data_IF_713128813372
#
_entry.id   IF_713128813372
#
_cell.length_a   1.000
_cell.length_b   1.000
_cell.length_c   1.000
_cell.angle_alpha   90.00
_cell.angle_beta   90.00
_cell.angle_gamma   90.00
#
_symmetry.space_group_name_H-M   'P 1'
#
loop_
_entity.id
_entity.type
_entity.pdbx_description
1 polymer ?
#
# COMPACT_ATOMS: atom_id res chain seq x y z
N UNK A 1 -9.49 -38.31 -8.43
CA UNK A 1 -9.14 -36.52 -8.91
C UNK A 1 -8.12 -35.78 -8.35
N UNK A 2 -6.42 -36.49 -8.59
CA UNK A 2 -5.44 -35.86 -7.77
C UNK A 2 -5.12 -34.21 -8.21
N UNK A 3 -5.58 -33.54 -7.88
CA UNK A 3 -5.11 -31.84 -8.42
C UNK A 3 -3.70 -32.36 -8.08
N UNK A 4 -2.86 -32.33 -9.04
CA UNK A 4 -1.42 -31.88 -9.13
C UNK A 4 -1.30 -30.46 -8.83
N UNK A 5 -0.83 -30.32 -7.51
CA UNK A 5 0.02 -28.83 -7.28
C UNK A 5 0.71 -28.58 -8.40
N UNK A 6 0.63 -27.68 -8.96
CA UNK A 6 1.69 -26.75 -10.08
C UNK A 6 2.47 -26.41 -9.43
N UNK A 7 3.52 -27.17 -9.44
CA UNK A 7 4.99 -26.78 -8.62
C UNK A 7 5.65 -25.45 -9.18
N UNK A 8 5.20 -24.34 -8.98
CA UNK A 8 5.89 -22.98 -9.37
C UNK A 8 7.65 -23.43 -9.61
N UNK A 9 8.14 -23.11 -11.01
CA UNK A 9 9.40 -23.11 -11.03
C UNK A 9 10.47 -22.37 -10.22
N UNK A 10 11.57 -22.64 -9.83
CA UNK A 10 12.59 -21.25 -8.71
C UNK A 10 12.20 -19.85 -9.06
N UNK A 11 12.37 -19.84 -10.76
CA UNK A 11 12.54 -18.68 -10.96
C UNK A 11 10.47 -17.88 -10.83
N UNK A 12 9.74 -18.51 -10.82
CA UNK A 12 8.55 -18.34 -10.69
C UNK A 12 8.16 -17.23 -9.20
N UNK A 13 8.50 -18.47 -8.76
CA UNK A 13 8.63 -18.30 -7.10
C UNK A 13 9.38 -16.98 -6.40
N UNK A 14 10.49 -16.67 -7.35
CA UNK A 14 11.52 -15.66 -7.14
C UNK A 14 10.88 -14.27 -7.73
N UNK A 15 10.24 -14.34 -8.45
CA UNK A 15 9.51 -13.27 -9.51
C UNK A 15 8.13 -13.14 -9.24
N UNK A 16 7.18 -13.70 -7.98
CA UNK A 16 6.12 -13.18 -7.52
C UNK A 16 7.13 -12.87 -5.93
N UNK A 17 7.85 -13.22 -5.60
CA UNK A 17 8.32 -12.47 -4.92
C UNK A 17 9.28 -11.00 -4.75
N UNK A 18 9.55 -10.99 -5.86
CA UNK A 18 9.81 -9.56 -6.59
C UNK A 18 8.84 -8.70 -6.48
N UNK A 19 7.72 -8.92 -7.28
CA UNK A 19 6.20 -8.26 -7.75
C UNK A 19 5.70 -7.88 -6.60
N UNK A 20 5.95 -8.59 -5.34
CA UNK A 20 5.09 -8.48 -3.67
C UNK A 20 5.46 -7.24 -3.51
N UNK A 21 7.09 -7.55 -3.17
CA UNK A 21 7.94 -6.64 -2.99
C UNK A 21 7.83 -5.25 -3.43
N UNK A 22 7.67 -4.73 -4.76
CA UNK A 22 7.64 -3.99 -5.66
C UNK A 22 5.98 -2.92 -5.70
N UNK A 23 5.17 -4.07 -5.50
CA UNK A 23 3.23 -3.74 -5.22
C UNK A 23 3.39 -2.58 -3.54
N UNK A 24 4.14 -3.44 -2.57
CA UNK A 24 4.29 -2.95 -1.24
C UNK A 24 5.24 -1.89 -0.96
N UNK A 25 5.86 -1.89 -1.71
CA UNK A 25 7.43 -0.71 -1.86
C UNK A 25 6.66 0.57 -2.21
N UNK A 26 6.20 0.41 -3.62
CA UNK A 26 5.28 1.27 -4.51
C UNK A 26 3.90 2.34 -3.44
N UNK A 27 3.59 0.94 -2.87
CA UNK A 27 2.21 1.96 -2.18
C UNK A 27 3.01 2.60 -0.64
N UNK A 28 3.85 2.18 -0.16
CA UNK A 28 4.27 2.66 0.74
C UNK A 28 4.55 4.18 0.38
N UNK A 29 5.59 3.86 -0.86
CA UNK A 29 6.12 5.32 -1.93
C UNK A 29 5.05 6.59 -2.11
N UNK A 30 4.21 5.95 -2.24
CA UNK A 30 2.85 6.95 -3.06
C UNK A 30 2.11 7.37 -2.02
N UNK A 31 1.57 6.50 -1.03
CA UNK A 31 0.72 6.83 -0.06
C UNK A 31 1.07 7.04 1.15
N UNK A 32 1.94 6.38 1.80
CA UNK A 32 2.53 6.48 3.45
C UNK A 32 3.46 7.06 3.88
N UNK A 33 3.47 8.69 4.58
CA UNK A 33 4.91 9.37 5.04
C UNK A 33 5.82 8.29 6.08
N UNK A 34 7.14 8.98 6.19
CA UNK A 34 7.89 8.59 6.63
C UNK A 34 7.70 9.88 7.96
N UNK A 35 8.33 9.07 8.36
CA UNK A 35 7.81 9.65 10.36
C UNK A 35 9.12 11.13 10.03
N UNK A 36 8.19 12.29 9.69
CA UNK A 36 8.91 13.64 10.09
C UNK A 36 9.33 13.82 8.51
N UNK A 37 8.80 13.38 7.53
CA UNK A 37 8.72 13.97 5.62
C UNK A 37 7.86 14.13 5.20
N UNK A 38 7.28 15.31 6.02
CA UNK A 38 6.10 16.46 5.19
C UNK A 38 6.39 16.86 3.92
N UNK A 39 7.84 16.54 3.16
CA UNK A 39 7.64 16.84 1.66
C UNK A 39 7.68 15.99 1.08
N UNK A 40 7.21 14.55 1.31
CA UNK A 40 7.28 13.60 0.24
C UNK A 40 6.30 13.47 -0.44
N UNK A 41 6.24 13.71 -1.59
CA UNK A 41 5.50 13.25 -2.68
C UNK A 41 4.29 12.44 -2.86
N UNK A 42 3.52 12.00 -1.86
CA UNK A 42 2.86 10.91 -1.39
C UNK A 42 1.67 11.84 -2.06
N UNK A 43 0.06 11.46 -2.46
CA UNK A 43 -0.58 11.36 -3.16
C UNK A 43 -1.64 12.79 -2.09
N UNK A 44 -1.60 11.89 -0.98
CA UNK A 44 -2.70 13.19 -0.13
C UNK A 44 -1.71 14.48 0.21
N UNK A 45 0.12 14.52 -0.09
CA UNK A 45 0.62 15.48 -0.23
C UNK A 45 0.58 16.75 -1.26
N UNK A 46 0.50 15.94 -1.86
CA UNK A 46 0.39 16.73 -3.90
C UNK A 46 -1.14 17.24 -3.08
N UNK A 47 -1.94 16.87 -2.64
CA UNK A 47 -3.79 17.41 -2.16
C UNK A 47 -3.64 18.61 -1.46
N UNK A 48 -2.70 18.29 -0.46
CA UNK A 48 -2.46 19.28 0.97
C UNK A 48 -1.48 21.09 -0.30
N UNK A 49 -0.43 20.23 -0.69
CA UNK A 49 0.06 21.50 -1.66
C UNK A 49 -0.40 22.09 -2.23
N UNK A 50 -1.34 21.60 -2.84
CA UNK A 50 -2.76 22.25 -3.89
C UNK A 50 -3.19 23.00 -3.67
N UNK A 51 -4.10 22.67 -1.81
CA UNK A 51 -4.82 23.72 -1.37
C UNK A 51 -6.40 22.85 -1.28
N UNK A 52 -5.89 21.48 -1.86
CA UNK A 52 -6.84 20.16 -1.79
C UNK A 52 -7.46 19.71 -0.29
N UNK A 53 -7.31 20.44 0.96
CA UNK A 53 -7.25 19.72 2.61
C UNK A 53 -8.56 18.60 2.58
N UNK A 54 -9.56 18.44 1.55
CA UNK A 54 -10.55 18.11 2.41
C UNK A 54 -10.87 16.22 1.48
N UNK A 55 -9.62 16.58 0.11
CA UNK A 55 -9.90 15.46 -0.60
C UNK A 55 -7.98 14.59 0.35
N UNK A 56 -7.54 15.38 0.84
CA UNK A 56 -6.39 14.87 1.41
C UNK A 56 -6.74 14.46 2.64
N UNK A 57 -8.07 14.57 3.47
CA UNK A 57 -8.29 14.05 4.53
C UNK A 57 -9.26 12.65 4.39
N UNK A 58 -9.95 12.95 3.43
CA UNK A 58 -10.44 11.37 2.77
C UNK A 58 -9.57 10.27 2.56
N UNK A 59 -8.70 10.82 1.77
CA UNK A 59 -7.67 9.50 1.40
C UNK A 59 -6.71 9.08 2.78
N UNK A 60 -6.82 10.24 3.91
CA UNK A 60 -6.05 9.57 4.94
C UNK A 60 -6.56 8.34 5.66
N UNK A 61 -8.11 9.67 5.76
CA UNK A 61 -9.06 8.30 6.39
C UNK A 61 -9.54 6.88 5.43
N UNK A 62 -9.45 6.92 4.42
CA UNK A 62 -9.31 5.34 3.62
C UNK A 62 -8.02 4.66 3.98
N UNK A 63 -7.44 5.30 4.55
CA UNK A 63 -5.75 4.51 4.64
C UNK A 63 -5.55 4.21 5.97
N UNK A 64 -6.20 4.70 6.93
CA UNK A 64 -6.71 4.56 8.56
C UNK A 64 -7.85 3.18 8.80
N UNK A 65 -9.07 3.06 7.51
CA UNK A 65 -9.78 1.73 7.82
C UNK A 65 -8.57 0.74 7.98
N UNK A 66 -9.82 -0.43 8.90
CA UNK A 66 -9.69 -1.52 9.13
C UNK A 66 -10.55 -2.47 8.60
N UNK A 67 -10.39 -2.77 7.21
CA UNK A 67 -10.84 -3.55 6.26
C UNK A 67 -10.90 -5.09 6.05
N UNK A 68 -9.13 -5.18 6.54
CA UNK A 68 -8.84 -6.71 6.60
C UNK A 68 -9.53 -7.96 7.30
N UNK A 69 -9.23 -8.61 6.96
CA UNK A 69 -9.66 -9.77 7.68
C UNK A 69 -8.85 -11.07 8.41
N UNK A 70 -9.02 -11.53 9.23
CA UNK A 70 -8.32 -12.70 9.91
C UNK A 70 -7.31 -12.12 10.85
N UNK A 71 -5.77 -12.54 10.65
CA UNK A 71 -4.74 -11.90 11.60
C UNK A 71 -4.19 -10.46 11.51
N UNK A 72 -4.60 -9.57 10.41
CA UNK A 72 -4.42 -8.61 10.19
C UNK A 72 -5.61 -7.43 9.93
N UNK A 73 -6.76 -8.17 11.31
CA UNK A 73 -8.32 -7.62 11.61
C UNK A 73 -8.48 -5.96 11.80
N UNK A 74 -6.94 -6.43 13.19
CA UNK A 74 -6.91 -4.87 13.74
C UNK A 74 -6.09 -3.50 12.42
N UNK A 75 -5.57 -4.32 11.53
CA UNK A 75 -4.42 -3.41 11.14
C UNK A 75 -4.83 -2.38 9.91
N UNK A 76 -4.94 -1.39 9.81
CA UNK A 76 -5.37 -0.64 8.84
C UNK A 76 -4.71 -0.56 7.34
N UNK A 77 -4.78 -0.35 6.19
CA UNK A 77 -3.89 -0.10 5.22
C UNK A 77 -2.34 0.38 5.55
N UNK A 78 -2.17 1.88 6.31
CA UNK A 78 -1.08 2.04 6.42
C UNK A 78 -0.54 1.15 7.56
N UNK A 79 -1.03 0.63 8.27
CA UNK A 79 0.04 0.14 9.20
C UNK A 79 0.17 -1.00 8.88
N UNK A 80 -0.31 -1.98 7.74
CA UNK A 80 0.24 -3.24 7.46
C UNK A 80 1.35 -3.08 6.83
N UNK A 81 1.12 -2.03 5.49
CA UNK A 81 2.20 -1.32 4.68
C UNK A 81 3.52 -1.01 4.79
N UNK A 82 2.89 -0.04 5.93
CA UNK A 82 4.01 0.00 7.13
C UNK A 82 5.22 -0.77 7.37
N UNK A 83 4.19 -1.82 8.49
CA UNK A 83 4.87 -2.97 9.49
C UNK A 83 5.70 -4.02 7.99
N UNK A 84 5.15 -3.70 6.57
CA UNK A 84 6.00 -5.16 5.86
C UNK A 84 6.91 -4.29 5.25
N UNK A 85 7.15 -3.08 5.01
CA UNK A 85 8.49 -2.59 4.50
C UNK A 85 9.27 -1.99 5.09
N UNK A 86 8.90 -1.00 6.08
CA UNK A 86 9.60 -0.46 7.55
C UNK A 86 10.82 -2.11 7.83
N UNK A 87 10.35 -3.39 8.03
CA UNK A 87 11.05 -4.20 8.29
C UNK A 87 11.45 -5.40 7.34
N UNK A 88 11.41 -4.98 6.04
CA UNK A 88 11.65 -5.83 5.52
C UNK A 88 13.20 -4.72 5.00
N UNK A 89 13.23 -3.65 5.44
CA UNK A 89 14.48 -2.68 5.31
C UNK A 89 15.59 -2.91 6.41
N UNK A 90 14.91 -3.42 7.71
CA UNK A 90 15.53 -3.77 8.93
C UNK A 90 15.84 -5.23 8.64
N UNK A 91 15.25 -6.28 8.20
CA UNK A 91 15.79 -7.62 7.64
C UNK A 91 17.04 -7.61 6.92
N UNK A 92 17.34 -6.54 5.84
CA UNK A 92 18.28 -6.52 5.34
C UNK A 92 19.83 -6.07 6.24
N UNK A 93 19.28 -5.27 7.13
CA UNK A 93 20.67 -4.89 8.11
C UNK A 93 20.11 -6.00 9.55
N UNK A 94 19.89 -7.17 9.17
CA UNK A 94 20.36 -7.78 10.65
C UNK A 94 19.66 -7.45 12.28
N UNK A 95 18.89 -6.51 12.00
CA UNK A 95 18.58 -5.61 13.39
C UNK A 95 16.92 -6.40 13.87
N UNK A 96 16.26 -7.41 13.20
CA UNK A 96 15.49 -7.90 13.94
C UNK A 96 15.25 -9.67 13.97
N UNK A 97 14.78 -10.00 14.99
CA UNK A 97 14.42 -10.99 15.38
C UNK A 97 13.94 -12.18 14.87
N UNK A 98 13.80 -13.80 15.12
CA UNK A 98 13.51 -14.53 13.74
C UNK A 98 11.78 -14.57 14.14
N UNK A 99 11.49 -13.77 15.61
CA UNK A 99 10.09 -14.04 15.71
C UNK A 99 9.52 -12.77 15.08
N UNK A 100 10.40 -12.05 14.82
CA UNK A 100 9.57 -10.81 14.41
C UNK A 100 9.24 -11.06 12.67
N UNK A 101 10.52 -11.67 12.05
CA UNK A 101 10.56 -12.11 10.59
C UNK A 101 9.35 -13.37 10.22
N UNK A 102 8.91 -13.99 11.54
CA UNK A 102 7.87 -15.05 10.90
C UNK A 102 6.50 -14.08 10.94
N UNK A 103 6.78 -13.24 11.44
CA UNK A 103 5.29 -12.39 12.06
C UNK A 103 5.17 -11.43 10.80
N UNK A 104 6.20 -10.54 10.12
CA UNK A 104 6.25 -9.96 8.55
C UNK A 104 6.18 -10.74 7.52
N UNK A 105 6.52 -11.54 7.43
CA UNK A 105 6.42 -12.54 6.51
C UNK A 105 4.52 -13.31 6.36
N UNK A 106 3.88 -13.61 7.62
CA UNK A 106 2.55 -13.70 7.62
C UNK A 106 1.72 -12.56 7.23
N UNK A 107 2.31 -11.48 7.79
CA UNK A 107 1.22 -9.96 7.39
C UNK A 107 1.31 -10.13 5.97
N UNK A 108 2.45 -10.26 5.53
CA UNK A 108 2.55 -10.43 3.67
C UNK A 108 1.61 -10.92 2.77
N UNK A 109 1.84 -12.44 3.49
CA UNK A 109 0.99 -13.08 3.16
C UNK A 109 -0.12 -13.11 3.09
N UNK A 110 -0.86 -12.60 4.28
CA UNK A 110 -2.20 -12.46 4.10
C UNK A 110 -2.87 -11.07 3.77
N UNK A 111 -1.82 -10.09 3.67
CA UNK A 111 -1.89 -8.60 3.03
C UNK A 111 -2.89 -8.94 0.92
N UNK A 112 -1.82 -9.81 0.85
CA UNK A 112 -1.72 -10.39 -1.26
C UNK A 112 -2.34 -11.79 -1.26
N UNK A 113 -3.19 -12.00 -0.50
CA UNK A 113 -4.31 -13.46 -0.55
C UNK A 113 -5.49 -12.85 -0.09
N UNK A 114 -6.13 -13.92 -0.84
CA UNK A 114 -7.72 -14.24 -0.60
C UNK A 114 -8.96 -12.65 -1.08
N UNK A 115 -9.73 -12.22 0.46
CA UNK A 115 -10.29 -11.23 0.12
C UNK A 115 -9.65 -9.78 0.73
N UNK A 116 -8.14 -10.26 1.65
CA UNK A 116 -7.39 -9.04 1.74
C UNK A 116 -6.86 -8.37 0.54
N UNK A 117 -6.45 -9.29 -0.61
CA UNK A 117 -5.71 -8.85 -1.93
C UNK A 117 -6.76 -7.78 -2.40
N UNK A 118 -8.18 -8.14 -2.10
CA UNK A 118 -9.45 -7.16 -2.56
C UNK A 118 -9.39 -5.81 -1.90
N UNK A 119 -9.26 -6.16 -0.97
CA UNK A 119 -9.69 -4.75 0.22
C UNK A 119 -8.44 -3.91 0.11
N UNK A 120 -6.96 -4.56 -0.14
CA UNK A 120 -5.58 -3.67 -0.72
C UNK A 120 -6.05 -3.32 -2.21
N UNK A 121 -6.42 -4.02 -2.88
CA UNK A 121 -7.06 -3.36 -4.14
C UNK A 121 -7.66 -2.49 -3.77
N UNK A 122 -8.93 -2.11 -3.05
CA UNK A 122 -9.79 -1.11 -2.95
C UNK A 122 -9.31 0.50 -2.75
N UNK A 123 -8.01 0.08 -1.60
CA UNK A 123 -7.57 0.55 -0.35
C UNK A 123 -6.86 2.37 -1.36
N UNK A 124 -6.09 1.13 -2.50
CA UNK A 124 -5.26 1.86 -3.53
C UNK A 124 -6.51 2.64 -4.91
N UNK A 125 -7.29 1.37 -5.32
CA UNK A 125 -8.40 2.03 -5.96
C UNK A 125 -8.98 3.80 -5.55
N UNK A 126 -9.66 3.31 -4.57
CA UNK A 126 -10.46 4.34 -3.37
C UNK A 126 -9.72 5.79 -3.72
N UNK A 127 -8.80 5.87 -2.67
CA UNK A 127 -7.28 6.94 -2.88
C UNK A 127 -7.64 7.64 -4.55
N UNK A 128 -6.94 6.85 -5.11
CA UNK A 128 -6.54 7.38 -6.45
C UNK A 128 -7.59 8.06 -7.37
N UNK A 129 -8.83 7.43 -7.29
CA UNK A 129 -9.95 8.42 -7.83
C UNK A 129 -10.03 9.49 -7.30
N UNK A 130 -9.76 9.70 -5.79
CA UNK A 130 -10.28 11.17 -5.12
C UNK A 130 -8.82 12.06 -5.92
N UNK A 131 -7.80 11.80 -6.32
CA UNK A 131 -6.87 12.38 -6.96
C UNK A 131 -6.85 11.98 -8.17
N UNK A 132 -7.32 11.44 -8.71
CA UNK A 132 -8.43 11.67 -10.53
C UNK A 132 -9.30 13.01 -10.29
N UNK A 133 -10.27 12.92 -9.53
CA UNK A 133 -10.90 13.88 -9.39
C UNK A 133 -11.07 14.99 -9.51
N UNK A 134 -9.24 15.29 -8.89
CA UNK A 134 -9.08 16.57 -8.31
C UNK A 134 -8.24 16.87 -9.49
N UNK A 135 -7.67 16.25 -10.50
CA UNK A 135 -6.39 16.29 -11.49
C UNK A 135 -7.66 16.72 -12.58
N UNK A 136 -8.32 16.58 -12.54
CA UNK A 136 -9.60 16.62 -13.69
C UNK A 136 -10.52 17.56 -13.71
N UNK A 137 -10.74 18.13 -12.78
CA UNK A 137 -11.07 19.06 -12.16
C UNK A 137 -10.15 20.38 -12.89
N UNK A 138 -8.87 20.14 -12.12
CA UNK A 138 -8.01 20.98 -12.08
C UNK A 138 -7.55 21.94 -14.00
N UNK A 139 -7.38 20.29 -14.97
CA UNK A 139 -7.33 20.26 -16.17
C UNK A 139 -8.76 20.81 -16.65
N UNK A 140 -9.69 20.54 -16.52
CA UNK A 140 -11.23 21.59 -16.73
C UNK A 140 -11.04 23.04 -17.04
N UNK A 141 -10.74 23.24 -15.66
CA UNK A 141 -10.45 24.45 -15.24
C UNK A 141 -9.47 25.54 -15.91
N UNK A 142 -8.38 24.81 -15.90
CA UNK A 142 -7.35 25.71 -16.91
C UNK A 142 -7.67 25.81 -18.68
N UNK A 143 -8.28 24.38 -19.20
CA UNK A 143 -8.84 24.66 -20.70
C UNK A 143 -9.82 25.72 -20.48
N UNK A 144 -11.01 26.11 -19.44
CA UNK A 144 -11.99 26.72 -19.49
C UNK A 144 -11.74 28.33 -19.62
N UNK A 145 -10.63 28.74 -18.93
CA UNK A 145 -9.66 29.92 -19.04
C UNK A 145 -8.89 30.40 -20.25
N UNK A 146 -9.35 29.58 -20.88
CA UNK A 146 -8.50 29.65 -22.55
C UNK A 146 -9.34 29.82 -23.59
#
# INVERSE_FOLDING_TARGET
NNIESADLGEDEVLLMSALKDIILVGSRAMFLEGVGLRKNFTLQNCLKVAGFEDESKKIDSIFHEKRFAGFISDYSFSKAVRDVVNKKIAHRDGSISDKAKLRISKIESEILSGINLSFYISYIYDAHEIYNSVVMKYAADSLSIN
#
